data_IF_718932910776
#
_entry.id   IF_718932910776
#
_cell.length_a   1.000
_cell.length_b   1.000
_cell.length_c   1.000
_cell.angle_alpha   90.00
_cell.angle_beta   90.00
_cell.angle_gamma   90.00
#
_symmetry.space_group_name_H-M   'P 1'
#
loop_
_entity.id
_entity.type
_entity.pdbx_description
1 polymer ?
#
# COMPACT_ATOMS: atom_id res chain seq x y z
N UNK A 1 41.67 44.16 -7.31
CA UNK A 1 40.65 43.26 -7.60
C UNK A 1 39.55 43.52 -6.59
N UNK A 2 38.77 44.25 -6.51
CA UNK A 2 37.78 44.77 -5.34
C UNK A 2 36.26 43.88 -5.93
N UNK A 3 36.66 42.48 -5.75
CA UNK A 3 35.28 42.18 -5.38
C UNK A 3 34.21 43.13 -4.49
N UNK A 4 33.02 43.15 -5.22
CA UNK A 4 31.92 43.91 -5.47
C UNK A 4 31.07 42.72 -4.01
N UNK A 5 30.73 44.36 -3.17
CA UNK A 5 30.36 43.95 -1.92
C UNK A 5 28.74 42.93 -2.05
N UNK A 6 28.01 43.04 -3.40
CA UNK A 6 27.10 42.58 -3.89
C UNK A 6 27.52 40.93 -3.85
N UNK A 7 28.80 40.75 -4.32
CA UNK A 7 29.10 39.57 -4.83
C UNK A 7 29.34 38.07 -3.26
N UNK A 8 29.67 39.27 -2.46
CA UNK A 8 29.87 38.55 -1.22
C UNK A 8 28.86 38.19 -0.42
N UNK A 9 27.97 39.28 -0.49
CA UNK A 9 26.61 38.80 -0.14
C UNK A 9 26.05 37.84 -0.09
N UNK A 10 25.72 37.60 -1.71
CA UNK A 10 25.30 36.80 -2.19
C UNK A 10 25.67 35.24 -2.01
N UNK A 11 27.45 34.85 -2.05
CA UNK A 11 28.34 34.15 -1.47
C UNK A 11 27.90 33.84 0.13
N UNK A 12 27.39 34.83 1.17
CA UNK A 12 27.46 34.25 2.15
C UNK A 12 25.67 34.07 2.71
N UNK A 13 24.87 34.27 1.68
CA UNK A 13 24.01 33.76 1.50
C UNK A 13 23.49 32.18 1.22
N UNK A 14 24.14 31.84 0.15
CA UNK A 14 24.50 30.66 -0.20
C UNK A 14 25.23 29.74 0.58
N UNK A 15 25.92 30.15 1.31
CA UNK A 15 26.38 29.11 2.58
C UNK A 15 25.44 28.76 4.15
N UNK A 16 24.71 29.74 3.95
CA UNK A 16 23.51 29.60 5.37
C UNK A 16 22.32 28.89 4.92
N UNK A 17 22.14 27.72 3.48
CA UNK A 17 21.60 27.07 3.21
C UNK A 17 21.26 25.72 4.61
N UNK A 18 20.30 26.08 5.42
CA UNK A 18 19.86 25.22 6.62
C UNK A 18 20.21 23.35 5.94
N UNK A 19 20.78 22.77 6.70
CA UNK A 19 20.71 21.02 5.45
C UNK A 19 19.37 20.82 6.83
N UNK A 20 18.62 20.50 5.06
CA UNK A 20 17.62 20.02 5.68
C UNK A 20 17.45 18.47 5.74
N UNK A 21 17.57 17.99 7.42
CA UNK A 21 17.59 16.68 7.49
C UNK A 21 16.68 16.26 7.60
N UNK A 22 16.56 15.15 6.59
CA UNK A 22 15.41 14.42 6.23
C UNK A 22 14.97 13.76 7.33
N UNK A 23 13.88 13.14 7.75
CA UNK A 23 13.20 13.03 8.95
C UNK A 23 13.11 11.21 8.45
N UNK A 24 12.85 10.71 9.50
CA UNK A 24 12.76 9.01 9.41
C UNK A 24 12.37 8.38 8.07
N UNK A 25 13.13 7.95 7.36
CA UNK A 25 12.61 7.30 6.02
C UNK A 25 12.94 5.60 6.35
N UNK A 26 12.17 5.02 6.38
CA UNK A 26 11.63 3.49 6.21
C UNK A 26 11.33 3.36 4.46
N UNK A 27 12.75 2.52 4.21
CA UNK A 27 12.05 1.48 3.20
C UNK A 27 11.48 0.10 3.35
N UNK A 28 10.36 -0.11 2.35
CA UNK A 28 9.99 -1.34 2.79
C UNK A 28 10.00 -2.02 1.23
N UNK A 29 10.29 -3.45 1.30
CA UNK A 29 10.41 -3.83 -0.02
C UNK A 29 10.19 -5.64 0.19
N UNK A 30 9.30 -6.60 -0.84
CA UNK A 30 8.55 -6.31 -1.92
C UNK A 30 7.46 -5.26 -1.38
N UNK A 31 6.73 -4.36 -2.12
CA UNK A 31 5.51 -4.32 -2.00
C UNK A 31 4.20 -4.77 -1.58
N UNK A 32 4.42 -5.74 -2.34
CA UNK A 32 3.35 -7.15 -3.32
C UNK A 32 3.88 -8.48 -2.92
N UNK A 33 4.35 -8.65 -1.04
CA UNK A 33 4.79 -9.73 -1.17
C UNK A 33 3.40 -10.90 -1.59
N UNK A 34 3.91 -12.36 -1.65
CA UNK A 34 2.92 -13.20 -1.63
C UNK A 34 3.57 -14.54 -1.26
N UNK A 35 2.17 -15.42 -1.05
CA UNK A 35 2.78 -17.39 -0.58
C UNK A 35 1.98 -17.75 -1.48
N UNK A 36 2.73 -18.58 -1.86
CA UNK A 36 2.19 -19.61 -2.92
C UNK A 36 1.59 -20.96 -2.25
N UNK A 37 0.69 -21.77 -2.37
CA UNK A 37 0.48 -23.00 -2.47
C UNK A 37 1.89 -23.84 -1.35
N UNK A 38 2.80 -24.08 -1.98
CA UNK A 38 4.01 -24.72 -1.57
C UNK A 38 4.61 -23.71 -0.43
N UNK A 39 4.60 -22.83 -0.45
CA UNK A 39 5.64 -22.05 0.05
C UNK A 39 4.90 -22.09 1.93
N UNK A 40 5.73 -22.08 2.72
CA UNK A 40 5.76 -21.47 4.39
C UNK A 40 5.69 -20.13 4.24
N UNK A 41 6.04 -19.16 4.02
CA UNK A 41 5.90 -17.94 4.67
C UNK A 41 6.62 -16.87 3.01
N UNK A 42 6.42 -15.68 3.11
CA UNK A 42 7.32 -14.92 2.13
C UNK A 42 7.98 -14.04 2.80
N UNK A 43 9.34 -12.96 1.90
CA UNK A 43 9.42 -12.26 3.06
C UNK A 43 9.44 -10.64 2.76
N UNK A 44 9.39 -10.13 3.83
CA UNK A 44 9.67 -8.54 3.90
C UNK A 44 10.87 -7.74 4.21
N UNK A 45 11.40 -6.88 3.77
CA UNK A 45 12.34 -6.55 3.95
C UNK A 45 12.46 -4.98 4.59
N UNK A 46 12.59 -4.34 5.95
CA UNK A 46 12.89 -2.94 6.22
C UNK A 46 13.93 -2.61 6.33
N UNK A 47 14.37 -1.21 5.83
CA UNK A 47 15.53 -0.85 5.72
C UNK A 47 15.42 0.73 6.52
N UNK A 48 16.04 1.16 7.46
CA UNK A 48 16.27 3.01 7.95
C UNK A 48 17.05 3.38 7.47
N UNK A 49 16.65 3.67 6.44
CA UNK A 49 17.57 5.25 5.53
C UNK A 49 17.17 6.72 6.37
N UNK A 50 16.73 6.57 7.46
CA UNK A 50 16.91 7.42 8.28
C UNK A 50 18.46 7.99 9.14
N UNK A 51 18.24 9.21 10.08
CA UNK A 51 19.21 9.28 10.66
C UNK A 51 19.21 8.73 12.01
N UNK A 52 17.93 8.27 12.35
CA UNK A 52 17.94 7.90 13.78
C UNK A 52 17.71 6.48 14.06
N UNK A 53 17.36 5.96 15.00
CA UNK A 53 17.25 4.50 15.56
C UNK A 53 15.30 4.67 15.26
N UNK A 54 14.60 3.86 14.61
CA UNK A 54 13.27 3.55 14.29
C UNK A 54 12.92 1.97 14.99
N UNK A 55 11.56 1.97 15.80
CA UNK A 55 11.24 0.99 16.18
C UNK A 55 9.76 0.92 15.05
N UNK A 56 9.83 -0.58 14.83
CA UNK A 56 8.34 -1.19 13.85
C UNK A 56 7.91 -2.46 14.50
N UNK A 57 6.46 -1.46 14.29
CA UNK A 57 5.88 -2.90 14.61
C UNK A 57 5.05 -3.80 13.79
N UNK A 58 5.04 -4.66 13.61
CA UNK A 58 4.64 -5.43 12.09
C UNK A 58 3.18 -6.02 12.69
N UNK A 59 2.05 -6.06 12.26
CA UNK A 59 0.84 -6.19 12.25
C UNK A 59 0.64 -7.08 10.78
N UNK A 60 -0.51 -8.14 11.25
CA UNK A 60 -1.21 -8.44 9.95
C UNK A 60 -2.31 -8.88 9.99
N UNK A 61 -3.74 -7.91 9.44
CA UNK A 61 -4.92 -8.34 9.21
C UNK A 61 -5.33 -8.96 8.47
N UNK A 62 -6.52 -9.65 8.33
CA UNK A 62 -7.37 -10.27 6.99
C UNK A 62 -8.23 -8.88 6.60
N UNK A 63 -7.94 -9.31 5.52
CA UNK A 63 -8.56 -7.98 4.45
C UNK A 63 -9.67 -8.03 3.60
N UNK A 64 -10.70 -7.93 3.67
CA UNK A 64 -12.03 -8.10 2.96
C UNK A 64 -12.98 -6.78 2.55
N UNK A 65 -13.39 -7.02 1.72
CA UNK A 65 -14.63 -6.05 0.81
C UNK A 65 -15.93 -6.53 0.99
N UNK A 66 -16.48 -5.55 1.80
CA UNK A 66 -17.84 -6.12 2.26
C UNK A 66 -19.24 -5.13 1.60
N UNK A 67 -19.98 -5.05 1.31
CA UNK A 67 -20.75 -4.05 1.05
C UNK A 67 -20.35 -3.04 0.05
N UNK A 68 -19.01 -2.74 -0.75
CA UNK A 68 -18.35 -2.21 -1.40
C UNK A 68 -17.25 -1.52 -0.98
N UNK A 69 -17.27 -2.20 0.86
CA UNK A 69 -16.14 -1.29 1.51
C UNK A 69 -15.36 -1.91 2.24
N UNK A 70 -14.30 -1.37 2.34
CA UNK A 70 -12.63 -2.57 3.14
C UNK A 70 -12.51 -2.25 4.27
N UNK A 71 -12.42 -3.52 4.66
CA UNK A 71 -13.09 -4.06 6.30
C UNK A 71 -11.72 -4.70 6.21
N UNK A 72 -10.69 -4.41 7.55
CA UNK A 72 -9.61 -4.91 8.71
C UNK A 72 -10.40 -5.78 9.83
N UNK A 73 -9.71 -7.01 9.83
CA UNK A 73 -10.21 -7.72 11.07
C UNK A 73 -8.60 -8.50 11.24
N UNK A 74 -8.58 -9.35 12.93
CA UNK A 74 -7.40 -9.33 13.69
C UNK A 74 -7.64 -11.05 13.30
N UNK A 75 -6.28 -11.57 13.01
CA UNK A 75 -6.62 -12.99 12.23
C UNK A 75 -5.18 -13.75 12.82
N UNK A 76 -4.88 -14.96 12.63
CA UNK A 76 -3.90 -15.77 13.31
C UNK A 76 -3.44 -16.77 11.98
N UNK A 77 -3.75 -16.73 10.68
CA UNK A 77 -3.76 -17.45 9.62
C UNK A 77 -2.16 -17.38 8.97
N UNK A 78 -1.95 -15.81 9.57
CA UNK A 78 -0.66 -15.65 8.67
C UNK A 78 -0.11 -14.72 10.33
N UNK A 79 1.26 -15.11 10.30
CA UNK A 79 1.66 -14.05 11.28
C UNK A 79 3.16 -13.33 10.78
N UNK A 80 3.48 -12.31 11.68
CA UNK A 80 5.00 -11.67 11.40
C UNK A 80 6.21 -12.08 12.05
N UNK A 81 6.98 -12.33 11.57
CA UNK A 81 8.64 -13.27 12.35
C UNK A 81 9.57 -12.21 12.14
N UNK A 82 10.41 -11.50 13.00
CA UNK A 82 9.96 -10.87 14.43
C UNK A 82 8.97 -9.98 14.25
N UNK A 83 7.51 -9.81 15.05
CA UNK A 83 6.07 -8.88 15.25
C UNK A 83 7.27 -7.25 15.46
N UNK A 84 8.78 -7.12 16.09
CA UNK A 84 8.92 -5.65 16.29
C UNK A 84 10.31 -5.94 15.97
N UNK A 85 10.59 -4.95 15.55
CA UNK A 85 11.95 -4.41 14.74
C UNK A 85 12.38 -3.20 15.50
N UNK A 86 13.54 -3.14 15.61
CA UNK A 86 14.41 -2.07 16.15
C UNK A 86 15.36 -1.85 15.09
N UNK A 87 15.66 -1.05 14.36
CA UNK A 87 16.69 -0.57 13.22
C UNK A 87 17.15 0.79 13.33
N UNK A 88 18.50 0.40 13.47
CA UNK A 88 19.60 1.52 13.69
C UNK A 88 19.45 2.41 11.88
N UNK A 89 20.55 3.34 12.04
CA UNK A 89 20.73 4.31 10.63
C UNK A 89 21.03 3.18 9.65
N UNK A 90 20.67 2.96 8.40
CA UNK A 90 21.33 2.59 7.63
C UNK A 90 21.02 0.87 7.49
N UNK A 91 20.39 0.11 8.87
CA UNK A 91 20.19 -1.13 8.96
C UNK A 91 19.48 -2.18 8.37
N UNK A 92 19.23 -2.95 7.78
CA UNK A 92 17.90 -3.88 6.77
C UNK A 92 17.83 -5.34 7.81
N UNK A 93 16.63 -5.46 8.40
CA UNK A 93 15.56 -6.54 8.47
C UNK A 93 15.36 -7.20 7.74
N UNK A 94 14.84 -8.39 7.96
CA UNK A 94 14.12 -9.39 7.27
C UNK A 94 13.13 -9.89 8.45
N UNK A 95 11.97 -9.51 8.10
CA UNK A 95 10.47 -9.75 8.51
C UNK A 95 9.81 -10.97 7.85
N UNK A 96 9.98 -12.32 8.15
CA UNK A 96 8.89 -13.32 7.53
C UNK A 96 7.28 -13.03 7.95
N UNK A 97 6.65 -13.04 6.71
CA UNK A 97 5.77 -13.56 6.88
C UNK A 97 4.90 -14.72 6.33
N UNK A 98 4.58 -15.38 7.64
CA UNK A 98 4.74 -17.05 8.13
C UNK A 98 3.27 -17.36 7.96
N UNK A 99 3.30 -17.78 6.65
CA UNK A 99 1.64 -18.89 6.52
C UNK A 99 1.07 -20.19 7.82
N UNK A 100 0.35 -19.61 9.06
CA UNK A 100 0.13 -21.01 9.53
C UNK A 100 -0.83 -21.62 9.02
N UNK A 101 -1.95 -21.37 8.35
CA UNK A 101 -3.38 -21.79 7.99
C UNK A 101 -2.87 -22.40 6.93
N UNK A 102 -3.24 -23.05 5.73
CA UNK A 102 -3.08 -22.60 4.10
C UNK A 102 -5.16 -22.05 3.86
N UNK A 103 -5.41 -21.51 2.51
CA UNK A 103 -6.29 -21.06 2.24
C UNK A 103 -6.79 -22.65 1.90
N UNK A 104 -8.28 -22.16 1.57
CA UNK A 104 -8.83 -23.48 0.72
C UNK A 104 -8.75 -23.76 -0.46
N UNK A 105 -8.88 -24.60 -1.15
CA UNK A 105 -7.78 -25.08 -2.32
C UNK A 105 -8.60 -23.65 -3.46
N UNK A 106 -8.50 -23.51 -4.64
CA UNK A 106 -8.41 -23.20 -5.19
C UNK A 106 -9.16 -21.24 -5.25
N UNK A 107 -8.28 -20.62 -3.62
CA UNK A 107 -8.72 -19.54 -3.38
C UNK A 107 -7.10 -18.68 -3.11
N UNK A 108 -7.64 -17.57 -3.46
CA UNK A 108 -6.70 -16.51 -2.76
C UNK A 108 -7.42 -15.48 -1.73
N UNK A 109 -6.63 -15.47 -0.47
CA UNK A 109 -7.17 -14.68 0.60
C UNK A 109 -6.17 -13.51 1.38
N UNK A 110 -6.39 -12.74 1.17
CA UNK A 110 -6.14 -10.92 1.30
C UNK A 110 -5.45 -10.90 2.56
N UNK A 111 -4.60 -9.85 2.61
CA UNK A 111 -3.89 -9.31 4.30
C UNK A 111 -3.77 -8.04 3.78
N UNK A 112 -3.37 -7.54 4.95
CA UNK A 112 -2.95 -6.73 5.50
C UNK A 112 -1.89 -6.18 6.01
N UNK A 113 -0.54 -6.20 5.66
CA UNK A 113 0.90 -6.08 6.47
C UNK A 113 0.84 -4.32 7.21
N UNK A 114 0.90 -4.24 8.14
CA UNK A 114 0.56 -3.10 8.81
C UNK A 114 1.81 -2.63 9.46
N UNK A 115 3.03 -1.39 9.12
CA UNK A 115 3.94 -1.06 9.92
C UNK A 115 3.87 -0.02 10.46
N UNK A 116 3.42 -0.07 11.75
CA UNK A 116 3.42 0.98 13.04
C UNK A 116 4.72 1.69 13.58
N UNK A 117 5.34 3.03 13.16
CA UNK A 117 6.29 3.42 13.69
C UNK A 117 6.12 3.52 15.70
N UNK A 118 6.62 3.08 16.04
CA UNK A 118 6.59 2.95 17.45
C UNK A 118 7.56 3.96 18.25
N UNK A 119 6.69 5.23 18.78
CA UNK A 119 7.52 6.72 19.31
C UNK A 119 8.67 5.99 20.10
N UNK A 120 9.80 6.42 19.88
CA UNK A 120 11.13 6.06 21.11
C UNK A 120 11.10 7.09 21.98
N UNK A 121 11.39 6.73 23.08
CA UNK A 121 11.21 8.11 24.68
C UNK A 121 12.55 8.64 23.93
N UNK A 122 12.26 10.03 23.99
CA UNK A 122 13.55 11.30 23.20
C UNK A 122 14.22 11.67 25.37
N UNK A 123 15.79 11.91 24.66
CA UNK A 123 16.24 12.37 25.92
C UNK A 123 15.64 13.12 25.96
N UNK A 124 15.69 13.63 27.63
CA UNK A 124 15.25 14.83 28.28
C UNK A 124 16.50 16.07 28.17
N UNK A 125 16.14 17.46 27.32
CA UNK A 125 17.03 18.01 27.02
C UNK A 125 17.08 19.09 25.89
N UNK A 126 16.58 17.80 24.55
CA UNK A 126 16.25 18.34 23.52
C UNK A 126 14.73 19.10 23.17
N UNK A 127 15.52 20.93 23.50
CA UNK A 127 13.99 21.27 22.67
C UNK A 127 14.34 21.61 21.36
N UNK A 128 13.93 20.57 20.40
CA UNK A 128 13.26 20.81 19.30
C UNK A 128 11.57 20.81 19.23
N UNK A 129 11.53 22.23 19.22
CA UNK A 129 10.15 22.57 18.71
C UNK A 129 9.62 22.55 17.45
N UNK A 130 9.23 21.05 16.70
CA UNK A 130 8.77 20.39 15.70
C UNK A 130 8.27 19.26 15.87
N UNK A 131 6.96 19.04 14.34
CA UNK A 131 5.77 18.49 14.21
C UNK A 131 6.70 16.47 14.64
N UNK A 132 6.49 16.21 15.50
CA UNK A 132 6.59 14.18 15.41
C UNK A 132 5.78 14.02 14.34
N UNK A 133 6.32 13.42 13.44
CA UNK A 133 5.37 12.32 12.65
C UNK A 133 5.70 11.24 13.11
N UNK A 134 4.81 10.47 12.96
CA UNK A 134 4.82 8.81 12.93
C UNK A 134 4.38 8.10 11.50
N UNK A 135 5.19 7.49 11.03
CA UNK A 135 4.44 6.57 10.03
C UNK A 135 4.08 5.66 10.41
N UNK A 136 3.23 4.96 9.26
CA UNK A 136 2.09 4.12 8.99
C UNK A 136 2.37 3.61 7.59
N UNK A 137 3.07 2.36 7.32
CA UNK A 137 3.05 1.90 6.34
C UNK A 137 2.26 0.47 5.87
N UNK A 138 1.33 0.62 4.75
CA UNK A 138 0.36 -0.83 4.37
C UNK A 138 0.56 -1.60 3.36
N UNK A 139 1.22 -2.71 3.21
CA UNK A 139 1.03 -3.31 2.28
C UNK A 139 0.67 -4.31 1.86
N UNK A 140 -0.44 -5.04 0.61
CA UNK A 140 -0.96 -5.96 0.51
C UNK A 140 -0.03 -7.23 0.60
N UNK A 141 -0.45 -8.28 1.13
CA UNK A 141 -0.24 -9.60 0.92
C UNK A 141 -1.34 -10.80 0.60
N UNK A 142 -0.59 -11.50 -0.31
CA UNK A 142 -1.86 -12.48 -0.69
C UNK A 142 -1.47 -13.73 -0.63
N UNK A 143 -2.02 -14.94 -0.02
CA UNK A 143 -1.92 -16.13 0.05
C UNK A 143 -2.70 -16.91 -0.83
N UNK A 144 -1.91 -17.89 -1.55
CA UNK A 144 -2.67 -18.51 -2.32
C UNK A 144 -3.01 -19.82 -1.43
N UNK A 145 -4.38 -20.80 -1.99
CA UNK A 145 -4.32 -22.35 -1.28
C UNK A 145 -4.25 -23.16 -2.33
N UNK A 146 -4.22 -24.05 -2.42
CA UNK A 146 -3.75 -25.29 -3.91
C UNK A 146 -5.24 -25.22 -4.96
N UNK A 147 -4.44 -25.52 -6.29
CA UNK A 147 -4.52 -25.00 -7.54
C UNK A 147 -5.03 -24.11 -7.87
N UNK A 148 -4.34 -22.91 -7.36
CA UNK A 148 -4.24 -21.50 -7.36
C UNK A 148 -2.71 -21.18 -6.93
N UNK A 149 -2.22 -20.11 -7.84
CA UNK A 149 -0.71 -19.79 -7.55
C UNK A 149 -0.93 -17.46 -8.26
N UNK A 150 0.02 -16.92 -7.73
CA UNK A 150 -0.23 -15.43 -8.15
C UNK A 150 0.53 -15.82 -9.60
N UNK A 151 0.80 -16.71 -10.60
CA UNK A 151 0.80 -16.31 -12.13
C UNK A 151 -1.00 -16.95 -12.68
N UNK A 152 -1.23 -18.06 -11.84
CA UNK A 152 -2.81 -18.53 -12.16
C UNK A 152 -3.60 -17.85 -11.96
N UNK A 153 -3.96 -17.06 -10.73
CA UNK A 153 -5.22 -15.94 -10.06
C UNK A 153 -5.34 -15.48 -11.49
N UNK A 154 -6.36 -14.87 -11.90
CA UNK A 154 -7.26 -13.87 -12.59
C UNK A 154 -8.50 -13.24 -11.81
N UNK A 155 -8.55 -11.95 -12.06
CA UNK A 155 -9.40 -11.24 -11.69
C UNK A 155 -10.42 -11.33 -13.06
N UNK A 156 -11.85 -11.31 -13.41
CA UNK A 156 -12.50 -10.81 -13.42
C UNK A 156 -13.68 -10.11 -13.52
N UNK A 157 -13.28 -8.25 -14.30
CA UNK A 157 -14.34 -7.49 -13.81
C UNK A 157 -15.41 -7.66 -14.24
N UNK A 158 -16.60 -6.42 -13.77
CA UNK A 158 -17.39 -5.63 -14.31
C UNK A 158 -17.66 -4.79 -13.68
N UNK A 159 -18.43 -3.57 -14.17
CA UNK A 159 -18.34 -2.43 -13.31
C UNK A 159 -19.71 -1.66 -13.74
N UNK A 160 -20.47 -0.58 -12.75
CA UNK A 160 -21.51 -0.09 -12.77
C UNK A 160 -21.76 0.80 -11.90
N UNK A 161 -22.23 1.73 -12.22
CA UNK A 161 -22.87 3.47 -11.51
C UNK A 161 -23.89 2.90 -10.63
N UNK A 162 -23.52 3.21 -9.12
CA UNK A 162 -24.85 2.48 -8.09
C UNK A 162 -25.18 3.76 -7.54
N UNK A 163 -26.37 4.05 -7.16
CA UNK A 163 -26.64 5.16 -6.30
C UNK A 163 -27.33 4.92 -5.48
N UNK A 164 -26.66 5.24 -3.88
CA UNK A 164 -26.93 4.32 -2.82
C UNK A 164 -27.18 5.64 -1.26
N UNK A 165 -27.12 5.84 -0.86
CA UNK A 165 -28.12 7.10 0.45
C UNK A 165 -27.70 8.36 -0.34
N UNK A 166 -27.99 8.79 -1.66
CA UNK A 166 -27.82 10.04 -1.77
C UNK A 166 -26.78 10.02 -2.67
N UNK A 167 -26.02 8.91 -2.53
CA UNK A 167 -24.50 9.17 -3.32
C UNK A 167 -24.67 8.61 -4.87
N UNK A 168 -23.35 8.86 -5.50
CA UNK A 168 -23.13 8.12 -6.46
C UNK A 168 -21.73 7.53 -6.46
N UNK A 169 -22.06 6.34 -6.78
CA UNK A 169 -20.79 5.54 -6.81
C UNK A 169 -20.17 4.58 -7.91
N UNK A 170 -18.86 4.45 -8.04
CA UNK A 170 -18.48 3.81 -9.21
C UNK A 170 -18.01 2.04 -8.50
N UNK A 171 -19.07 0.89 -8.27
CA UNK A 171 -18.89 -0.05 -8.18
C UNK A 171 -18.06 -0.98 -9.20
N UNK A 172 -16.98 -1.35 -8.65
CA UNK A 172 -15.90 -2.62 -9.69
C UNK A 172 -16.43 -3.98 -8.96
N UNK A 173 -17.50 -5.28 -9.09
CA UNK A 173 -16.98 -6.72 -8.80
C UNK A 173 -16.55 -7.22 -9.85
N UNK A 174 -15.49 -8.22 -8.77
CA UNK A 174 -14.84 -9.31 -9.56
C UNK A 174 -15.22 -10.52 -9.16
N UNK A 175 -15.13 -11.48 -10.20
CA UNK A 175 -15.83 -12.17 -10.36
C UNK A 175 -14.94 -13.74 -10.07
N UNK A 176 -13.68 -13.31 -10.37
CA UNK A 176 -12.29 -13.97 -10.90
C UNK A 176 -11.88 -14.73 -9.18
N UNK A 177 -10.85 -15.46 -9.37
CA UNK A 177 -10.05 -16.06 -8.37
C UNK A 177 -8.73 -15.60 -7.60
N UNK A 178 -8.39 -14.11 -8.33
CA UNK A 178 -7.49 -13.14 -8.12
C UNK A 178 -8.23 -12.29 -7.83
N UNK A 179 -7.21 -10.99 -7.16
CA UNK A 179 -7.60 -9.57 -7.34
C UNK A 179 -7.21 -8.57 -8.34
N UNK A 180 -8.28 -7.99 -8.69
CA UNK A 180 -6.98 -6.65 -9.51
C UNK A 180 -6.91 -5.63 -8.72
N UNK A 181 -5.10 -5.09 -9.10
CA UNK A 181 -5.12 -3.66 -8.77
C UNK A 181 -4.94 -3.03 -9.81
N UNK A 182 -5.63 -1.89 -9.65
CA UNK A 182 -5.78 -0.76 -10.82
C UNK A 182 -4.98 -0.04 -10.72
N UNK A 183 -4.57 0.73 -11.57
CA UNK A 183 -4.05 1.65 -12.01
C UNK A 183 -4.72 2.57 -13.30
N UNK A 184 -4.34 3.90 -13.11
CA UNK A 184 -4.28 4.97 -14.22
C UNK A 184 -5.88 4.73 -14.81
N UNK A 185 -6.67 4.50 -14.02
CA UNK A 185 -8.27 4.74 -14.66
C UNK A 185 -8.80 5.63 -15.27
N UNK A 186 -9.67 5.12 -16.36
CA UNK A 186 -10.41 6.60 -17.01
C UNK A 186 -11.64 5.96 -17.16
N UNK A 187 -12.94 6.38 -17.55
CA UNK A 187 -14.08 6.18 -18.03
C UNK A 187 -14.46 7.52 -18.65
N UNK A 188 -14.71 6.89 -20.06
CA UNK A 188 -15.59 7.31 -21.45
C UNK A 188 -14.43 8.48 -21.45
N UNK A 189 -13.07 8.26 -21.63
CA UNK A 189 -11.62 8.94 -21.93
C UNK A 189 -11.16 9.56 -20.55
N UNK A 190 -11.99 10.08 -19.92
CA UNK A 190 -12.13 10.93 -18.60
C UNK A 190 -10.92 10.32 -17.20
N UNK A 191 -10.11 10.71 -16.88
CA UNK A 191 -9.12 10.19 -15.85
C UNK A 191 -10.26 10.35 -14.71
N UNK A 192 -9.98 8.93 -13.73
CA UNK A 192 -10.33 9.04 -12.42
C UNK A 192 -9.23 9.42 -11.28
N UNK A 193 -7.90 9.42 -11.76
CA UNK A 193 -7.01 8.86 -10.98
C UNK A 193 -5.34 8.87 -11.57
N UNK A 194 -4.37 9.62 -10.37
CA UNK A 194 -2.93 8.88 -11.23
C UNK A 194 -2.64 7.84 -10.20
N UNK A 195 -1.49 6.70 -11.28
CA UNK A 195 -1.22 6.01 -10.12
C UNK A 195 -2.33 4.71 -9.71
N UNK A 196 -1.92 4.24 -8.33
CA UNK A 196 -3.25 3.54 -7.58
C UNK A 196 -4.04 4.19 -7.29
N UNK A 197 -5.46 2.98 -8.44
CA UNK A 197 -6.77 3.79 -7.92
C UNK A 197 -7.48 2.83 -6.80
N UNK A 198 -6.57 1.67 -6.58
CA UNK A 198 -7.33 0.54 -5.79
C UNK A 198 -6.64 -0.95 -5.95
N UNK A 199 -7.78 -1.92 -5.39
CA UNK A 199 -7.90 -2.89 -5.01
C UNK A 199 -9.28 -3.44 -5.27
N UNK A 200 -9.58 -4.91 -6.12
CA UNK A 200 -10.92 -5.31 -6.16
C UNK A 200 -10.36 -7.18 -5.73
N UNK A 201 -11.16 -7.28 -4.91
CA UNK A 201 -10.13 -8.38 -3.87
C UNK A 201 -11.07 -9.47 -4.77
N UNK A 202 -10.61 -11.06 -4.91
CA UNK A 202 -10.93 -12.09 -5.11
C UNK A 202 -12.46 -12.16 -4.86
N UNK A 203 -13.70 -12.68 -5.50
CA UNK A 203 -14.96 -12.48 -5.25
C UNK A 203 -15.27 -11.44 -4.45
N UNK A 204 -14.92 -10.11 -4.82
CA UNK A 204 -15.63 -9.01 -4.08
C UNK A 204 -16.12 -8.14 -4.79
N UNK A 205 -16.46 -6.53 -4.47
CA UNK A 205 -16.99 -5.58 -4.89
C UNK A 205 -16.53 -4.52 -4.37
N UNK A 206 -16.17 -3.51 -4.94
CA UNK A 206 -15.28 -2.29 -3.85
C UNK A 206 -16.19 -0.77 -4.45
N UNK A 207 -16.51 0.00 -3.76
CA UNK A 207 -16.86 1.49 -4.42
C UNK A 207 -15.90 2.58 -3.85
N UNK A 208 -15.89 2.84 -5.41
CA UNK A 208 -15.49 4.45 -5.13
C UNK A 208 -16.99 5.87 -5.35
N UNK A 209 -16.52 6.85 -4.46
CA UNK A 209 -16.81 7.80 -4.63
C UNK A 209 -17.56 8.19 -5.97
N UNK A 210 -18.45 9.12 -6.87
CA UNK A 210 -18.78 9.48 -7.97
C UNK A 210 -18.78 10.75 -7.74
N UNK A 211 -18.60 12.07 -8.05
CA UNK A 211 -18.92 13.42 -7.90
C UNK A 211 -20.05 13.53 -8.80
N UNK A 212 -20.24 13.20 -10.12
CA UNK A 212 -20.98 13.32 -11.05
C UNK A 212 -21.06 11.83 -11.73
N UNK A 213 -22.58 11.71 -12.63
CA UNK A 213 -22.28 10.79 -13.61
C UNK A 213 -21.42 10.27 -14.48
N UNK A 214 -21.41 9.21 -14.94
CA UNK A 214 -20.20 8.69 -15.68
C UNK A 214 -20.68 7.78 -16.66
N UNK A 215 -20.38 7.53 -17.75
CA UNK A 215 -20.59 6.92 -19.20
C UNK A 215 -19.60 6.74 -19.92
N UNK A 216 -19.40 5.58 -20.38
CA UNK A 216 -18.75 4.87 -21.96
C UNK A 216 -18.05 4.16 -21.18
N UNK A 217 -16.84 3.21 -21.80
CA UNK A 217 -16.09 2.25 -21.28
C UNK A 217 -15.03 3.08 -20.23
N UNK A 218 -14.72 1.88 -19.05
CA UNK A 218 -13.64 1.81 -18.15
C UNK A 218 -12.25 1.49 -18.64
N UNK A 219 -11.56 1.69 -18.06
CA UNK A 219 -10.67 1.40 -18.71
C UNK A 219 -9.12 1.61 -17.31
N UNK A 220 -8.68 0.60 -17.39
CA UNK A 220 -7.74 0.58 -16.22
C UNK A 220 -6.23 -0.60 -16.96
N UNK A 221 -4.69 0.08 -15.75
CA UNK A 221 -3.83 -0.91 -15.78
C UNK A 221 -3.92 -1.83 -15.30
N UNK A 222 -3.68 -2.52 -14.99
CA UNK A 222 -3.95 -3.80 -13.94
C UNK A 222 -2.28 -4.71 -13.93
N UNK A 223 -2.04 -5.36 -12.99
CA UNK A 223 -1.07 -6.15 -12.77
C UNK A 223 -0.16 -6.66 -13.64
N UNK A 224 -1.45 -7.23 -14.80
CA UNK A 224 -0.72 -8.15 -16.02
C UNK A 224 -1.63 -7.78 -17.28
N UNK A 225 -1.45 -6.38 -17.91
CA UNK A 225 -1.77 -5.40 -18.79
C UNK A 225 -2.43 -4.90 -18.70
N UNK A 226 -3.58 -4.30 -19.91
CA UNK A 226 -4.64 -3.42 -19.88
C UNK A 226 -6.16 -3.99 -19.83
N UNK A 227 -7.65 -3.59 -19.36
CA UNK A 227 -8.17 -4.10 -18.76
C UNK A 227 -9.16 -2.88 -19.39
N UNK A 228 -10.67 -3.07 -20.29
CA UNK A 228 -11.35 -2.33 -20.39
C UNK A 228 -12.37 -3.06 -20.57
N UNK A 229 -13.75 -2.49 -20.21
CA UNK A 229 -15.28 -2.71 -20.21
C UNK A 229 -15.89 -2.12 -20.65
N UNK A 230 -17.47 -2.12 -21.39
CA UNK A 230 -18.72 -1.76 -21.20
C UNK A 230 -18.99 -1.43 -19.58
N UNK A 231 -20.27 -0.42 -19.46
CA UNK A 231 -20.86 -0.44 -18.11
C UNK A 231 -21.69 -1.78 -17.84
N UNK A 232 -21.68 -2.82 -16.75
CA UNK A 232 -22.84 -3.85 -17.01
C UNK A 232 -24.22 -2.87 -16.84
N UNK A 233 -25.15 -3.99 -17.99
CA UNK A 233 -26.58 -3.22 -17.93
C UNK A 233 -27.46 -3.85 -16.91
#
# INVERSE_FOLDING_TARGET
MMMNLRALILLLCMALTPAVHAANSLMVWPIDPAIDPQDKASELWLENRGNATTMMQVRIFSWQQVNGQEQYQTQQQVVASPPMVRLEPGQKQLVRLIKQTPPEAGREMSYRVVLDEIPTPRTPGENQAGLTFQMRYSVPLFVYGNGVTRDTAKPQLSWQEVNSGGKRWLELTNHGNGHARLSNVTIGGRKMGNGLFGYVLANSSHRWPLTRSVSGELSAEMNKGHWSSAAAR
#
